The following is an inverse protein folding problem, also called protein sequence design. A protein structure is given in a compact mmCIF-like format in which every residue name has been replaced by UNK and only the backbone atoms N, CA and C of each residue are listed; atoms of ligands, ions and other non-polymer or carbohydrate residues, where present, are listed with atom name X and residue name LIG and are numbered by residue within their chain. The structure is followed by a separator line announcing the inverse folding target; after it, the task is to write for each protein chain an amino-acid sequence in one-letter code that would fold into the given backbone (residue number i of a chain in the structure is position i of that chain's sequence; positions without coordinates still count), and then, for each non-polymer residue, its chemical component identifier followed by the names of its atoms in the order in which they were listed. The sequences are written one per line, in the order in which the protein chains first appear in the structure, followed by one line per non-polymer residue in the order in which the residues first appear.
data_IF_410401483704
#
_entry.id   IF_410401483704
#
_cell.length_a   1.000
_cell.length_b   1.000
_cell.length_c   1.000
_cell.angle_alpha   90.00
_cell.angle_beta   90.00
_cell.angle_gamma   90.00
#
_symmetry.space_group_name_H-M   'P 1'
#
loop_
_entity.id
_entity.type
_entity.pdbx_description
1 polymer ?
#
# COMPACT_ATOMS: atom_id res chain seq x y z
N UNK A 1 -9.08 -65.27 -40.82
CA UNK A 1 -8.26 -66.57 -41.15
C UNK A 1 -7.07 -65.98 -39.79
N UNK A 2 -7.36 -66.80 -38.51
CA UNK A 2 -7.77 -67.78 -37.81
C UNK A 2 -6.76 -67.58 -36.95
N UNK A 3 -7.74 -67.54 -35.65
CA UNK A 3 -7.84 -68.61 -34.42
C UNK A 3 -6.29 -69.49 -33.97
N UNK A 4 -5.67 -68.87 -33.30
CA UNK A 4 -6.67 -69.88 -32.13
C UNK A 4 -6.12 -69.45 -30.72
N UNK A 5 -6.49 -69.67 -29.62
CA UNK A 5 -6.94 -69.76 -27.97
C UNK A 5 -6.17 -70.83 -27.74
N UNK A 6 -5.15 -71.55 -26.28
CA UNK A 6 -5.46 -72.41 -25.55
C UNK A 6 -4.64 -72.18 -24.02
N UNK A 7 -4.77 -71.60 -23.11
CA UNK A 7 -5.00 -72.36 -21.56
C UNK A 7 -3.65 -72.74 -21.16
N UNK A 8 -3.91 -72.13 -19.79
CA UNK A 8 -3.91 -73.12 -18.22
C UNK A 8 -2.57 -73.75 -18.17
N UNK A 9 -2.03 -73.47 -16.78
CA UNK A 9 -2.82 -73.61 -15.22
C UNK A 9 -1.94 -73.86 -14.51
N UNK A 10 -2.04 -73.30 -13.58
CA UNK A 10 -1.53 -73.76 -11.79
C UNK A 10 -0.24 -73.88 -11.58
N UNK A 11 0.25 -73.47 -10.39
CA UNK A 11 0.78 -73.82 -9.39
C UNK A 11 0.82 -73.05 -8.11
N UNK A 12 0.50 -73.08 -7.30
CA UNK A 12 0.17 -72.40 -5.94
C UNK A 12 2.16 -73.02 -5.08
N UNK A 13 2.30 -72.02 -4.44
CA UNK A 13 3.28 -72.07 -3.41
C UNK A 13 3.49 -71.03 -2.53
N UNK A 14 3.49 -71.11 -1.60
CA UNK A 14 3.03 -70.33 0.16
C UNK A 14 4.55 -70.20 0.89
N UNK A 15 4.34 -69.12 1.47
CA UNK A 15 4.95 -69.10 3.05
C UNK A 15 6.08 -67.51 2.77
N UNK A 16 5.93 -66.53 3.38
CA UNK A 16 5.54 -66.48 5.33
C UNK A 16 5.98 -64.99 5.18
N UNK A 17 5.03 -64.97 6.01
CA UNK A 17 5.25 -63.62 7.25
C UNK A 17 6.60 -62.84 7.48
N UNK A 18 6.19 -61.71 7.16
CA UNK A 18 6.73 -61.23 8.52
C UNK A 18 6.10 -59.61 8.52
N UNK A 19 5.90 -59.34 9.62
CA UNK A 19 5.02 -58.10 10.24
C UNK A 19 6.04 -56.61 9.65
N UNK A 20 5.68 -56.03 9.49
CA UNK A 20 5.74 -54.15 9.81
C UNK A 20 4.45 -53.09 9.77
N UNK A 21 4.00 -53.37 10.72
CA UNK A 21 2.50 -52.39 11.01
C UNK A 21 3.16 -51.10 11.28
N UNK A 22 3.48 -50.34 10.33
CA UNK A 22 3.63 -48.57 10.96
C UNK A 22 2.38 -48.37 10.92
N UNK A 23 2.26 -47.97 12.50
CA UNK A 23 1.22 -47.21 13.11
C UNK A 23 0.42 -45.39 12.38
N UNK A 24 -0.40 -45.96 12.04
CA UNK A 24 -1.19 -44.38 11.94
C UNK A 24 -1.83 -44.49 12.99
N UNK A 25 -0.94 -43.42 13.71
CA UNK A 25 -1.65 -43.02 15.38
C UNK A 25 -2.02 -41.41 14.20
N UNK A 26 -3.58 -41.43 14.62
CA UNK A 26 -4.48 -40.21 14.72
C UNK A 26 -3.98 -39.25 15.50
N UNK A 27 -3.42 -37.96 14.84
CA UNK A 27 -2.90 -37.06 15.57
C UNK A 27 -4.10 -36.66 16.36
N UNK A 28 -4.09 -36.77 17.67
CA UNK A 28 -4.96 -36.24 18.73
C UNK A 28 -4.74 -34.27 18.82
N UNK A 29 -5.72 -33.77 18.32
CA UNK A 29 -5.75 -32.70 18.23
C UNK A 29 -5.73 -31.91 19.60
N UNK A 30 -4.57 -32.13 20.33
CA UNK A 30 -4.79 -31.83 21.58
C UNK A 30 -5.64 -30.03 21.88
N UNK A 31 -6.73 -30.14 22.25
CA UNK A 31 -7.20 -28.40 22.80
C UNK A 31 -6.62 -28.47 23.73
N UNK A 32 -5.43 -27.46 23.54
CA UNK A 32 -4.74 -26.44 23.99
C UNK A 32 -5.09 -25.02 23.77
N UNK A 33 -5.69 -24.20 25.25
CA UNK A 33 -5.20 -23.09 25.68
C UNK A 33 -5.90 -22.01 24.25
N UNK A 34 -6.47 -21.35 24.83
CA UNK A 34 -6.73 -20.11 23.68
C UNK A 34 -5.72 -19.03 24.01
N UNK A 35 -4.68 -19.63 23.63
CA UNK A 35 -3.36 -18.40 23.06
C UNK A 35 -3.45 -18.10 22.32
N UNK A 36 -3.64 -16.44 21.49
CA UNK A 36 -3.01 -16.19 20.08
C UNK A 36 -2.18 -16.84 19.43
N UNK A 37 -2.39 -17.67 18.73
CA UNK A 37 -1.31 -18.36 17.75
C UNK A 37 -1.82 -17.55 15.95
N UNK A 38 -0.40 -16.89 15.88
CA UNK A 38 -0.56 -15.94 14.81
C UNK A 38 -0.72 -16.83 13.60
N UNK A 39 -0.74 -16.81 12.56
CA UNK A 39 -1.28 -17.25 11.33
C UNK A 39 0.41 -17.67 10.93
N UNK A 40 -0.07 -19.10 10.13
CA UNK A 40 1.13 -19.03 9.27
C UNK A 40 1.21 -18.45 8.32
N UNK A 41 2.53 -17.67 8.02
CA UNK A 41 2.63 -16.80 7.15
C UNK A 41 3.41 -17.70 5.87
N UNK A 42 4.14 -18.51 5.68
CA UNK A 42 4.47 -19.18 4.86
C UNK A 42 6.06 -18.31 4.20
N UNK A 43 6.58 -17.87 5.36
CA UNK A 43 7.64 -17.01 4.98
C UNK A 43 9.01 -17.87 3.74
N UNK A 44 8.83 -19.06 4.31
CA UNK A 44 10.18 -19.84 3.44
C UNK A 44 9.91 -20.83 2.67
N UNK A 45 8.59 -21.39 2.56
CA UNK A 45 7.95 -22.14 2.19
C UNK A 45 6.95 -21.64 0.97
N UNK A 46 6.59 -22.45 0.26
CA UNK A 46 5.58 -22.28 -0.58
C UNK A 46 4.26 -22.14 -0.35
N UNK A 47 3.39 -21.35 -0.95
CA UNK A 47 1.84 -20.97 -0.09
C UNK A 47 1.09 -22.28 -0.78
N UNK A 48 0.45 -23.10 0.22
CA UNK A 48 -0.04 -24.31 0.04
C UNK A 48 -1.38 -24.32 -1.28
N UNK A 49 -2.21 -24.79 -1.64
CA UNK A 49 -3.08 -24.60 -2.12
C UNK A 49 -4.29 -24.04 -1.19
N UNK A 50 -4.60 -24.90 -0.24
CA UNK A 50 -5.61 -24.13 0.44
C UNK A 50 -6.02 -22.80 1.14
N UNK A 51 -4.31 -22.59 1.32
CA UNK A 51 -4.63 -21.18 1.90
C UNK A 51 -4.32 -20.03 0.64
N UNK A 52 -4.68 -20.46 -0.48
CA UNK A 52 -4.60 -19.56 -1.80
C UNK A 52 -5.93 -18.46 -1.21
N UNK A 53 -6.23 -17.16 -1.79
CA UNK A 53 -6.67 -16.23 -2.04
C UNK A 53 -7.72 -15.76 -3.11
N UNK A 54 -8.98 -15.81 -3.04
CA UNK A 54 -9.59 -15.29 -4.60
C UNK A 54 -9.67 -13.90 -5.01
N UNK A 55 -9.74 -13.21 -6.17
CA UNK A 55 -9.36 -12.39 -6.33
C UNK A 55 -10.29 -11.13 -5.71
N UNK A 56 -11.16 -11.66 -5.49
CA UNK A 56 -11.86 -10.46 -4.28
C UNK A 56 -10.63 -9.39 -3.30
N UNK A 57 -10.29 -10.19 -2.98
CA UNK A 57 -9.19 -9.92 -1.57
C UNK A 57 -7.54 -9.20 -2.20
N UNK A 58 -7.96 -9.13 -3.30
CA UNK A 58 -6.93 -8.47 -3.96
C UNK A 58 -7.23 -6.56 -4.48
N UNK A 59 -8.41 -7.14 -5.17
CA UNK A 59 -8.89 -5.91 -5.65
C UNK A 59 -9.23 -5.04 -4.50
N UNK A 60 -9.71 -5.44 -3.33
CA UNK A 60 -10.03 -4.81 -2.12
C UNK A 60 -8.75 -4.54 -1.14
N UNK A 61 -7.87 -5.05 -1.20
CA UNK A 61 -6.41 -4.77 -0.66
C UNK A 61 -5.58 -3.66 -1.70
N UNK A 62 -5.90 -3.25 -3.06
CA UNK A 62 -5.32 -2.60 -3.66
C UNK A 62 -6.28 -1.23 -3.60
N UNK A 63 -7.32 -1.44 -3.61
CA UNK A 63 -8.13 -0.32 -4.11
C UNK A 63 -8.18 0.57 -1.98
N UNK A 64 -8.07 -0.26 -1.00
CA UNK A 64 -8.10 0.48 -0.10
C UNK A 64 -6.09 0.96 0.19
N UNK A 65 -5.13 -0.08 0.02
CA UNK A 65 -3.69 0.76 0.14
C UNK A 65 -3.65 2.30 -0.78
N UNK A 66 -4.30 2.22 -1.79
CA UNK A 66 -3.71 3.17 -2.87
C UNK A 66 -5.25 4.10 -2.71
N UNK A 67 -6.18 4.41 -1.75
CA UNK A 67 -6.74 5.01 -1.26
C UNK A 67 -5.94 5.79 0.37
N UNK A 68 -5.15 5.94 -0.02
CA UNK A 68 -3.98 6.36 1.71
C UNK A 68 -4.36 7.81 1.89
N UNK A 69 -3.77 8.00 3.06
CA UNK A 69 -3.65 9.01 3.71
C UNK A 69 -2.48 10.31 2.61
N UNK A 70 -1.47 9.55 2.41
CA UNK A 70 -0.43 10.10 1.74
C UNK A 70 -0.85 10.82 0.36
N UNK A 71 -1.96 10.61 -0.12
CA UNK A 71 -2.46 10.69 -1.82
C UNK A 71 -3.06 12.12 -1.72
N UNK A 72 -3.01 12.42 -0.29
CA UNK A 72 -4.18 13.91 -0.10
C UNK A 72 -2.75 15.01 0.30
N UNK A 73 -1.31 14.41 0.01
CA UNK A 73 -0.29 15.51 0.13
C UNK A 73 0.37 15.73 -1.24
N UNK A 74 0.14 14.10 -2.12
CA UNK A 74 0.87 14.33 -3.52
C UNK A 74 -0.16 14.90 -4.17
N UNK A 75 -1.61 14.66 -4.54
CA UNK A 75 -2.43 15.46 -5.32
C UNK A 75 -2.12 17.17 -5.11
N UNK A 76 -2.02 17.63 -3.62
CA UNK A 76 -1.45 19.21 -3.56
C UNK A 76 -0.05 19.38 -4.33
N UNK A 77 1.24 18.13 -4.47
CA UNK A 77 2.17 18.09 -5.58
C UNK A 77 2.37 18.98 -6.67
N UNK A 78 1.42 18.14 -7.30
CA UNK A 78 1.12 18.29 -9.01
C UNK A 78 0.55 19.62 -8.92
N UNK A 79 -0.06 20.12 -8.56
CA UNK A 79 -0.72 21.72 -8.57
C UNK A 79 0.29 22.59 -8.04
N UNK A 80 0.98 22.32 -6.92
CA UNK A 80 2.39 22.92 -6.57
C UNK A 80 3.25 23.47 -7.58
N UNK A 81 3.44 21.79 -8.40
CA UNK A 81 4.35 22.09 -9.11
C UNK A 81 4.03 22.78 -11.09
N UNK A 82 2.51 23.12 -10.72
CA UNK A 82 2.58 24.02 -12.05
C UNK A 82 1.99 23.01 -13.28
N UNK A 83 1.84 21.85 -13.37
CA UNK A 83 1.43 21.29 -14.28
C UNK A 83 0.36 21.29 -15.06
N UNK A 84 0.11 21.25 -16.31
CA UNK A 84 -1.34 21.27 -17.10
C UNK A 84 -1.86 20.42 -16.98
N UNK A 85 -3.38 20.37 -17.26
CA UNK A 85 -4.64 19.64 -17.29
C UNK A 85 -4.39 18.06 -18.25
N UNK A 86 -3.86 19.00 -19.23
CA UNK A 86 -3.69 17.68 -20.05
C UNK A 86 -2.22 16.59 -19.91
N UNK A 87 -0.98 16.97 -19.62
CA UNK A 87 -0.22 16.49 -19.05
C UNK A 87 -0.50 15.46 -17.65
N UNK A 88 -1.00 16.17 -16.44
CA UNK A 88 -1.85 15.57 -15.41
C UNK A 88 -2.83 14.53 -15.98
N UNK A 89 -3.82 15.00 -16.31
CA UNK A 89 -4.77 13.76 -17.21
C UNK A 89 -4.38 13.16 -18.03
N UNK A 90 -3.73 12.97 -18.74
CA UNK A 90 -3.49 11.32 -19.71
C UNK A 90 -2.10 11.27 -18.87
N UNK A 91 -0.56 12.04 -18.24
CA UNK A 91 0.01 11.39 -17.35
C UNK A 91 0.10 10.17 -16.25
N UNK A 92 -1.14 10.34 -15.74
CA UNK A 92 -1.89 9.92 -14.82
C UNK A 92 -2.07 8.47 -15.62
N UNK A 93 -3.28 8.56 -16.28
CA UNK A 93 -4.05 7.69 -17.83
C UNK A 93 -2.72 6.89 -17.91
N UNK A 94 -1.78 6.74 -18.48
CA UNK A 94 -0.64 6.38 -19.03
C UNK A 94 0.01 5.44 -18.07
N UNK A 95 0.52 6.53 -16.84
CA UNK A 95 1.07 5.85 -16.32
C UNK A 95 0.71 4.88 -14.96
N UNK A 96 -0.59 4.75 -14.84
CA UNK A 96 -0.98 3.98 -14.35
C UNK A 96 -1.52 2.70 -14.81
N UNK A 97 -1.84 2.85 -16.14
CA UNK A 97 -1.92 2.08 -17.27
C UNK A 97 -0.20 1.00 -17.38
N UNK A 98 0.70 1.43 -17.60
CA UNK A 98 1.96 0.87 -17.34
C UNK A 98 2.42 0.33 -15.79
N UNK A 99 1.71 0.80 -15.55
CA UNK A 99 1.91 -0.25 -13.23
C UNK A 99 0.81 -1.14 -13.76
N UNK A 100 0.06 -1.02 -13.79
CA UNK A 100 -1.11 -2.62 -14.17
C UNK A 100 -0.48 -3.56 -15.14
N UNK A 101 0.04 -3.42 -16.11
CA UNK A 101 0.54 -4.32 -16.81
C UNK A 101 1.92 -4.79 -16.70
N UNK A 102 2.87 -3.90 -15.68
CA UNK A 102 3.66 -4.79 -14.99
C UNK A 102 3.33 -5.73 -13.97
N UNK A 103 2.19 -5.40 -12.91
CA UNK A 103 2.00 -6.15 -12.36
C UNK A 103 1.09 -7.37 -12.77
N UNK A 104 0.44 -7.35 -14.19
CA UNK A 104 0.10 -8.19 -14.47
C UNK A 104 0.84 -9.37 -15.20
N UNK A 105 2.19 -8.77 -15.84
CA UNK A 105 2.81 -9.58 -16.63
C UNK A 105 4.38 -9.90 -15.81
N UNK A 106 4.45 -9.30 -14.84
CA UNK A 106 5.64 -9.13 -14.10
C UNK A 106 5.11 -10.12 -13.40
N UNK A 107 4.75 -9.26 -12.04
CA UNK A 107 4.73 -9.73 -10.50
C UNK A 107 3.89 -11.04 -10.70
N UNK A 108 2.52 -10.61 -10.92
CA UNK A 108 1.83 -11.96 -10.37
C UNK A 108 1.82 -13.09 -10.89
N UNK A 109 2.69 -13.47 -12.35
CA UNK A 109 2.87 -14.67 -13.11
C UNK A 109 4.14 -14.75 -12.49
N UNK A 110 5.21 -14.64 -11.86
CA UNK A 110 6.43 -14.54 -10.86
C UNK A 110 5.96 -15.31 -9.93
N UNK A 111 5.16 -14.68 -9.10
CA UNK A 111 4.74 -14.83 -7.65
C UNK A 111 3.80 -15.95 -7.70
N UNK A 112 3.02 -16.56 -8.39
CA UNK A 112 2.38 -17.65 -8.76
C UNK A 112 2.60 -18.51 -9.22
N UNK A 113 3.94 -18.70 -9.70
CA UNK A 113 4.44 -19.96 -9.69
C UNK A 113 5.72 -19.93 -8.75
N UNK A 114 6.29 -19.13 -7.91
CA UNK A 114 7.15 -19.12 -7.30
C UNK A 114 6.18 -19.45 -5.75
N UNK A 115 5.59 -19.02 -5.11
CA UNK A 115 4.41 -19.37 -4.45
C UNK A 115 5.27 -18.35 -3.12
N UNK A 116 6.31 -17.91 -3.29
CA UNK A 116 7.22 -17.82 -1.98
C UNK A 116 7.15 -16.65 -1.88
N UNK A 117 8.14 -15.57 -0.47
CA UNK A 117 8.31 -13.88 -0.51
C UNK A 117 9.23 -13.76 -1.09
N UNK A 118 8.91 -12.27 -1.83
CA UNK A 118 10.16 -12.17 -2.65
C UNK A 118 11.35 -12.08 -2.34
N UNK A 119 11.44 -11.99 -0.84
CA UNK A 119 13.33 -12.36 0.03
C UNK A 119 13.37 -13.49 -0.10
N UNK A 120 12.74 -14.40 0.02
CA UNK A 120 12.90 -15.83 -0.05
C UNK A 120 13.39 -16.41 -1.34
N UNK A 121 12.89 -15.87 -2.51
CA UNK A 121 12.84 -15.92 -4.08
C UNK A 121 14.67 -14.90 -4.54
N UNK A 122 14.42 -14.38 -3.67
CA UNK A 122 15.90 -13.41 -4.05
C UNK A 122 16.68 -13.78 -3.78
N UNK A 123 16.41 -15.01 -2.03
CA UNK A 123 18.27 -15.49 -2.08
C UNK A 123 18.43 -16.95 -2.74
N UNK A 124 17.29 -17.26 -3.31
CA UNK A 124 17.78 -18.80 -4.15
C UNK A 124 18.49 -17.90 -5.47
N UNK A 125 17.60 -16.69 -6.17
CA UNK A 125 18.57 -16.83 -7.10
C UNK A 125 20.02 -15.82 -6.87
N UNK A 126 20.08 -15.18 -6.02
CA UNK A 126 21.33 -14.37 -5.67
C UNK A 126 22.07 -14.52 -4.47
N UNK A 127 21.63 -15.70 -3.53
CA UNK A 127 22.26 -16.06 -2.59
C UNK A 127 22.04 -14.99 -1.15
N UNK A 128 22.46 -15.59 0.06
CA UNK A 128 22.07 -15.11 1.04
C UNK A 128 22.42 -13.74 1.27
N UNK A 129 24.34 -13.16 0.93
CA UNK A 129 24.78 -12.25 1.15
C UNK A 129 24.21 -10.85 0.51
N UNK A 130 23.91 -11.02 -0.43
CA UNK A 130 23.45 -10.17 -1.60
C UNK A 130 22.06 -9.55 -0.95
N UNK A 131 21.15 -10.45 -0.87
CA UNK A 131 19.54 -10.62 -0.43
C UNK A 131 19.73 -9.79 1.24
N UNK A 132 20.81 -9.95 1.64
CA UNK A 132 20.79 -9.51 3.49
C UNK A 132 20.64 -7.78 3.06
N UNK A 133 21.63 -7.32 2.23
CA UNK A 133 21.94 -5.92 2.16
C UNK A 133 20.57 -5.40 1.22
N UNK A 134 19.52 -6.03 0.49
CA UNK A 134 19.01 -5.63 -0.29
C UNK A 134 17.39 -5.82 0.81
N UNK A 135 17.35 -7.02 1.46
CA UNK A 135 16.57 -7.25 2.88
C UNK A 135 16.37 -5.34 3.59
N UNK A 136 17.75 -4.99 3.99
CA UNK A 136 18.06 -3.89 5.12
C UNK A 136 17.62 -2.91 4.15
N UNK A 137 17.89 -2.75 3.32
CA UNK A 137 17.34 -1.49 2.29
C UNK A 137 15.56 -1.61 1.96
N UNK A 138 15.21 -1.83 1.86
CA UNK A 138 13.98 -2.34 1.77
C UNK A 138 12.75 -2.49 3.19
N UNK A 139 13.71 -2.83 3.93
CA UNK A 139 12.78 -3.29 5.28
C UNK A 139 12.77 -1.52 5.46
N UNK A 140 14.08 -0.94 5.88
CA UNK A 140 14.07 0.44 6.42
C UNK A 140 13.48 1.51 5.63
N UNK A 141 13.72 1.09 4.17
CA UNK A 141 12.81 2.09 2.94
C UNK A 141 11.15 2.25 3.86
N UNK A 142 10.14 1.11 3.26
CA UNK A 142 8.88 0.94 4.08
C UNK A 142 8.97 1.03 5.66
N UNK A 143 9.56 0.76 6.39
CA UNK A 143 9.81 1.63 8.00
C UNK A 143 9.49 3.02 8.02
N UNK A 144 10.17 3.70 7.13
CA UNK A 144 10.42 4.84 7.16
C UNK A 144 8.77 5.39 6.71
N UNK A 145 8.42 5.04 5.04
CA UNK A 145 7.23 5.13 4.65
C UNK A 145 5.96 5.17 5.72
N UNK A 146 6.29 4.28 6.64
CA UNK A 146 5.09 4.00 7.40
C UNK A 146 5.15 4.65 8.56
N UNK A 147 6.03 5.28 9.01
CA UNK A 147 6.26 6.19 9.98
C UNK A 147 5.69 7.14 8.97
N UNK A 148 5.98 7.64 8.03
CA UNK A 148 5.21 9.42 7.57
C UNK A 148 3.79 9.00 7.20
N UNK A 149 3.19 7.73 7.18
CA UNK A 149 1.73 7.27 7.15
C UNK A 149 0.87 7.14 8.24
N UNK A 150 2.18 6.95 9.41
CA UNK A 150 1.11 6.99 10.90
C UNK A 150 1.10 8.49 11.45
N UNK A 151 2.24 9.64 10.72
CA UNK A 151 2.48 11.02 11.22
C UNK A 151 1.19 11.75 10.36
N UNK A 152 0.95 11.10 9.17
CA UNK A 152 -0.66 11.96 8.65
C UNK A 152 -1.73 11.28 9.29
N UNK A 153 -1.74 10.34 9.62
CA UNK A 153 -2.82 9.87 10.67
C UNK A 153 -3.00 11.03 11.96
N UNK A 154 -2.16 11.01 12.53
CA UNK A 154 -1.89 12.29 13.83
C UNK A 154 -2.68 13.59 13.13
N UNK A 155 -2.33 14.03 12.26
CA UNK A 155 -2.49 14.98 11.85
C UNK A 155 -4.19 15.13 11.94
N UNK A 156 -5.31 14.35 11.95
CA UNK A 156 -6.35 14.04 12.46
C UNK A 156 -6.99 14.19 13.25
N UNK A 157 -6.33 13.43 14.52
CA UNK A 157 -6.17 13.89 16.18
C UNK A 157 -6.12 15.39 16.49
N UNK A 158 -5.16 15.45 15.99
CA UNK A 158 -4.30 17.04 16.55
C UNK A 158 -5.60 18.18 16.24
N UNK A 159 -6.49 17.42 15.14
CA UNK A 159 -7.66 18.41 15.19
C UNK A 159 -8.59 18.05 16.03
N UNK A 160 -8.76 16.96 15.89
CA UNK A 160 -10.39 16.40 17.06
C UNK A 160 -10.10 16.90 18.38
N UNK A 161 -8.80 16.58 18.77
CA UNK A 161 -8.14 17.18 20.44
C UNK A 161 -8.04 18.13 21.05
N UNK A 162 -8.06 18.98 20.08
CA UNK A 162 -7.21 20.45 19.73
C UNK A 162 -5.93 20.74 20.24
N UNK A 163 -5.01 19.72 20.13
CA UNK A 163 -3.63 20.23 20.69
C UNK A 163 -3.07 20.81 19.40
N UNK A 164 -1.55 21.47 19.79
CA UNK A 164 -1.10 22.04 18.85
C UNK A 164 -0.16 20.65 18.06
N UNK A 165 -0.06 20.54 16.91
CA UNK A 165 0.39 19.81 15.72
C UNK A 165 1.92 20.60 15.32
N UNK A 166 3.10 19.81 14.95
CA UNK A 166 4.36 19.70 14.20
C UNK A 166 3.70 20.03 12.57
N UNK A 167 4.57 21.25 12.03
CA UNK A 167 4.72 21.17 10.71
C UNK A 167 5.33 19.62 9.69
N UNK A 168 5.01 19.89 8.73
CA UNK A 168 5.31 18.51 8.41
C UNK A 168 7.11 18.17 8.47
N UNK A 169 7.39 19.86 8.17
CA UNK A 169 9.03 19.68 7.96
C UNK A 169 9.30 20.06 9.20
N UNK A 170 8.79 20.42 10.36
CA UNK A 170 9.57 20.11 11.49
C UNK A 170 10.28 19.59 12.06
N UNK A 171 11.24 19.70 12.56
CA UNK A 171 12.12 17.97 12.93
C UNK A 171 11.75 17.56 14.03
N UNK A 172 11.03 18.17 15.26
CA UNK A 172 10.86 17.81 16.48
C UNK A 172 9.40 17.86 16.78
N UNK A 173 8.99 17.01 17.71
CA UNK A 173 7.36 16.81 17.96
C UNK A 173 6.59 18.26 18.82
N UNK A 174 5.89 19.08 19.21
CA UNK A 174 5.72 20.31 19.87
C UNK A 174 4.64 20.47 20.43
N UNK A 175 4.19 19.17 20.70
CA UNK A 175 3.30 18.72 21.75
C UNK A 175 3.31 17.35 22.88
N UNK A 176 2.84 17.15 23.82
CA UNK A 176 2.78 15.75 24.17
C UNK A 176 1.88 15.05 23.67
N UNK A 177 0.75 15.91 23.21
CA UNK A 177 -0.64 15.51 22.30
C UNK A 177 -0.46 14.66 21.40
N UNK A 178 0.59 15.71 20.78
CA UNK A 178 1.23 14.63 19.09
C UNK A 178 1.56 13.63 19.94
N UNK A 179 2.97 13.02 20.31
CA UNK A 179 3.41 11.89 20.58
C UNK A 179 2.17 11.19 21.22
N UNK A 180 1.71 11.79 21.95
CA UNK A 180 0.30 10.25 22.64
C UNK A 180 -0.40 9.86 21.44
N UNK A 181 -0.75 11.01 20.38
CA UNK A 181 -1.83 10.49 18.87
C UNK A 181 -0.83 9.39 18.17
N UNK A 182 0.02 10.08 17.97
CA UNK A 182 1.35 9.30 17.08
C UNK A 182 1.57 7.70 17.83
N UNK A 183 1.82 7.92 19.40
CA UNK A 183 1.90 6.25 19.38
C UNK A 183 0.72 5.57 19.58
N UNK A 184 -0.28 6.18 19.95
CA UNK A 184 -1.71 6.00 19.99
C UNK A 184 -2.02 4.90 18.44
N UNK A 185 -1.86 6.03 17.58
CA UNK A 185 -2.14 4.97 16.18
C UNK A 185 -1.26 4.33 16.13
N UNK A 186 0.12 4.58 15.46
CA UNK A 186 1.20 3.68 15.29
C UNK A 186 0.99 2.51 16.08
N UNK A 187 0.83 2.04 17.33
CA UNK A 187 0.86 1.06 17.81
C UNK A 187 0.05 -0.02 17.17
N UNK A 188 -1.20 0.55 17.57
CA UNK A 188 -2.60 0.30 17.19
C UNK A 188 -2.24 -0.28 15.39
N UNK A 189 -2.19 0.18 14.83
CA UNK A 189 -1.58 -0.18 12.97
C UNK A 189 -1.05 -1.54 13.30
N UNK A 190 0.58 -1.15 14.07
CA UNK A 190 1.69 -2.21 14.23
C UNK A 190 1.16 -3.22 14.81
N UNK A 191 0.42 -3.50 15.93
CA UNK A 191 -0.49 -4.64 15.90
C UNK A 191 -1.05 -5.63 14.65
N UNK A 192 -1.97 -4.57 14.21
CA UNK A 192 -2.84 -4.93 13.64
C UNK A 192 -1.53 -5.70 12.47
N UNK A 193 -0.81 -5.15 12.06
CA UNK A 193 0.71 -5.58 10.65
C UNK A 193 1.16 -6.92 11.53
N UNK A 194 1.90 -6.76 12.60
CA UNK A 194 1.98 -8.10 13.31
C UNK A 194 0.99 -9.45 13.30
N UNK A 195 -0.17 -8.98 13.10
CA UNK A 195 -1.14 -10.24 12.93
C UNK A 195 -0.94 -11.14 11.37
N UNK A 196 -0.57 -10.52 10.47
CA UNK A 196 0.31 -11.05 9.49
C UNK A 196 -1.15 -10.93 7.89
N UNK A 197 -0.81 -10.97 6.99
CA UNK A 197 -1.73 -10.97 5.64
C UNK A 197 -2.72 -11.25 5.61
N UNK A 198 -3.47 -12.11 6.40
CA UNK A 198 -4.68 -12.39 6.27
C UNK A 198 -5.54 -11.31 7.07
N UNK A 199 -4.92 -10.64 8.01
CA UNK A 199 -5.59 -9.65 8.78
C UNK A 199 -5.08 -8.13 8.14
N UNK A 200 -4.44 -8.18 7.41
CA UNK A 200 -4.15 -6.74 6.82
C UNK A 200 -5.19 -6.85 5.79
N UNK A 201 -5.06 -7.57 4.97
CA UNK A 201 -6.31 -7.91 3.94
C UNK A 201 -7.39 -7.99 4.29
N UNK A 202 -8.22 -8.32 5.36
CA UNK A 202 -9.20 -8.98 5.93
C UNK A 202 -9.68 -7.20 6.13
N UNK A 203 -8.63 -6.24 7.20
CA UNK A 203 -8.91 -5.38 6.97
C UNK A 203 -9.15 -4.11 5.89
N UNK A 204 -8.46 -4.36 4.86
CA UNK A 204 -8.42 -3.57 4.25
C UNK A 204 -10.05 -3.78 3.02
N UNK A 205 -9.65 -4.94 2.86
CA UNK A 205 -11.26 -5.19 2.50
C UNK A 205 -12.48 -4.76 3.24
N UNK A 206 -12.65 -4.22 4.48
CA UNK A 206 -13.87 -3.65 4.97
C UNK A 206 -13.26 -2.60 4.81
N UNK A 207 -12.52 -1.77 4.61
CA UNK A 207 -12.06 -0.03 4.84
C UNK A 207 -12.48 0.33 3.35
N UNK A 208 -11.18 -0.52 2.01
CA UNK A 208 -11.81 -0.14 0.84
C UNK A 208 -12.87 0.79 0.72
N UNK A 209 -14.15 0.15 0.50
CA UNK A 209 -15.15 0.62 -0.14
C UNK A 209 -15.42 1.90 0.66
N UNK A 210 -15.72 2.21 1.57
CA UNK A 210 -16.07 3.31 2.58
C UNK A 210 -14.43 4.75 2.67
N UNK A 211 -13.21 4.10 1.90
CA UNK A 211 -12.60 5.05 1.66
C UNK A 211 -12.39 5.52 0.15
N UNK A 212 -12.60 4.79 -0.79
CA UNK A 212 -13.02 4.94 -2.32
C UNK A 212 -14.42 5.74 -2.40
N UNK A 213 -15.76 5.96 -1.64
CA UNK A 213 -16.97 6.84 -1.05
C UNK A 213 -15.85 7.88 -0.93
N UNK A 214 -15.37 8.07 0.44
CA UNK A 214 -15.29 9.38 1.21
C UNK A 214 -14.16 10.14 0.69
N UNK A 215 -13.30 9.38 -0.42
CA UNK A 215 -12.46 10.18 -0.79
C UNK A 215 -13.54 10.65 -2.53
N UNK A 216 -14.37 10.35 -2.86
CA UNK A 216 -14.76 11.29 -4.18
C UNK A 216 -15.92 12.07 -3.11
N UNK A 217 -16.55 12.04 -2.02
CA UNK A 217 -17.48 12.93 -1.32
C UNK A 217 -16.51 13.92 -1.23
N UNK A 218 -15.16 13.91 -0.67
CA UNK A 218 -14.26 14.99 -0.66
C UNK A 218 -14.08 15.48 -2.35
N UNK A 219 -13.41 14.86 -3.11
CA UNK A 219 -13.74 15.49 -4.29
C UNK A 219 -15.00 16.61 -4.98
N UNK A 220 -15.75 15.56 -4.56
CA UNK A 220 -17.55 16.09 -4.95
C UNK A 220 -18.03 17.41 -4.58
N UNK A 221 -17.32 17.07 -2.82
CA UNK A 221 -17.66 18.43 -1.96
C UNK A 221 -16.95 19.96 -1.87
N UNK A 222 -15.68 19.44 -1.90
CA UNK A 222 -14.04 20.09 -2.77
C UNK A 222 -14.81 21.46 -3.94
N UNK A 223 -15.48 19.97 -5.03
CA UNK A 223 -15.46 20.71 -6.28
C UNK A 223 -16.89 21.68 -6.41
N UNK A 224 -17.16 21.31 -5.56
CA UNK A 224 -18.75 22.29 -5.22
C UNK A 224 -18.19 23.82 -4.95
N UNK A 225 -17.70 23.19 -3.64
CA UNK A 225 -17.30 24.75 -3.10
C UNK A 225 -16.14 25.67 -3.96
N UNK A 226 -15.19 24.89 -4.72
CA UNK A 226 -14.35 25.41 -5.67
C UNK A 226 -15.42 26.48 -6.86
N UNK A 227 -16.20 25.72 -7.11
CA UNK A 227 -17.34 26.11 -8.41
C UNK A 227 -17.96 28.00 -7.63
N UNK A 228 -18.56 27.38 -6.72
CA UNK A 228 -19.18 28.62 -5.63
C UNK A 228 -18.16 29.65 -5.69
N UNK A 229 -16.56 29.11 -4.97
CA UNK A 229 -15.76 30.36 -4.83
C UNK A 229 -15.36 31.18 -5.99
N UNK A 230 -15.30 30.26 -7.40
CA UNK A 230 -14.69 30.73 -8.30
C UNK A 230 -15.66 31.42 -9.34
N UNK A 231 -16.85 31.52 -9.07
CA UNK A 231 -18.77 31.68 -9.23
C UNK A 231 -18.57 31.67 -10.87
N UNK A 232 -18.10 29.95 -10.95
CA UNK A 232 -18.30 29.15 -12.01
C UNK A 232 -19.71 28.07 -12.05
N UNK A 233 -20.27 27.97 -12.95
CA UNK A 233 -21.33 26.98 -13.40
C UNK A 233 -20.91 25.60 -14.37
N UNK A 234 -21.03 24.75 -14.31
CA UNK A 234 -21.11 23.72 -15.15
C UNK A 234 -22.18 23.15 -16.00
N UNK A 235 -22.27 23.59 -16.99
CA UNK A 235 -23.32 23.06 -17.83
C UNK A 235 -22.63 22.03 -19.25
N UNK A 236 -21.37 21.93 -19.02
CA UNK A 236 -21.03 21.10 -20.27
C UNK A 236 -19.72 20.83 -19.86
N UNK A 237 -19.13 19.26 -20.26
CA UNK A 237 -17.88 19.09 -20.19
C UNK A 237 -16.97 20.04 -20.57
N UNK A 238 -17.45 20.95 -21.87
CA UNK A 238 -16.24 22.01 -21.73
C UNK A 238 -15.86 22.88 -20.76
N UNK A 239 -16.71 23.31 -19.61
CA UNK A 239 -16.24 23.87 -18.68
C UNK A 239 -16.25 22.90 -17.66
N UNK A 240 -15.96 22.10 -17.35
CA UNK A 240 -15.41 20.83 -16.69
C UNK A 240 -13.36 20.92 -16.64
N UNK A 241 -13.43 20.97 -18.34
CA UNK A 241 -12.24 20.29 -19.28
C UNK A 241 -11.43 22.30 -19.13
N UNK A 242 -12.15 23.46 -18.93
CA UNK A 242 -11.97 24.62 -19.01
C UNK A 242 -11.77 25.15 -17.31
N UNK A 243 -11.96 24.56 -16.73
CA UNK A 243 -12.05 24.39 -15.00
C UNK A 243 -10.72 24.19 -14.82
N UNK A 244 -10.57 22.73 -15.17
CA UNK A 244 -9.08 21.93 -14.69
C UNK A 244 -8.00 22.81 -15.74
N UNK A 245 -8.02 23.34 -16.71
CA UNK A 245 -7.27 23.77 -17.29
C UNK A 245 -6.81 25.60 -16.26
N UNK A 246 -7.63 25.92 -16.45
CA UNK A 246 -7.84 27.74 -15.74
C UNK A 246 -7.44 27.92 -14.37
N UNK A 247 -8.13 26.69 -13.82
CA UNK A 247 -7.94 27.31 -12.11
C UNK A 247 -7.67 26.01 -11.73
N UNK A 248 -7.42 24.90 -11.82
CA UNK A 248 -6.41 23.68 -11.07
C UNK A 248 -5.41 23.65 -11.96
N UNK A 249 -5.06 23.08 -13.05
CA UNK A 249 -3.92 22.47 -13.32
C UNK A 249 -3.56 23.62 -14.83
N UNK A 250 -3.12 24.94 -14.20
CA UNK A 250 -2.97 26.20 -15.08
C UNK A 250 -2.22 25.75 -15.91
N UNK A 251 -0.77 24.88 -15.66
CA UNK A 251 0.07 24.70 -16.51
C UNK A 251 0.98 26.01 -16.55
N UNK A 252 1.65 26.55 -15.41
CA UNK A 252 2.09 27.93 -14.93
C UNK A 252 3.77 27.77 -14.34
N UNK A 253 4.35 28.66 -13.96
CA UNK A 253 5.58 28.24 -13.37
C UNK A 253 5.01 27.39 -12.13
N UNK A 254 6.40 26.64 -11.36
CA UNK A 254 6.01 26.40 -9.88
C UNK A 254 5.94 26.89 -9.45
N UNK A 255 4.85 26.62 -7.72
CA UNK A 255 5.02 27.85 -6.64
C UNK A 255 6.80 27.04 -6.02
N UNK A 256 6.93 28.47 -5.34
CA UNK A 256 8.35 28.27 -4.67
C UNK A 256 8.79 27.17 -4.31
N UNK A 257 10.01 26.74 -4.35
CA UNK A 257 10.66 25.45 -3.96
C UNK A 257 9.98 24.65 -4.76
N UNK A 258 9.26 24.43 -5.43
CA UNK A 258 8.87 23.08 -6.08
C UNK A 258 9.39 23.37 -7.70
N UNK A 259 9.47 21.93 -8.45
CA UNK A 259 10.01 21.37 -9.82
C UNK A 259 8.96 21.62 -10.51
N UNK A 260 9.05 22.20 -11.74
CA UNK A 260 8.12 22.24 -12.61
C UNK A 260 7.84 20.48 -13.14
N UNK A 261 6.55 20.04 -13.15
CA UNK A 261 6.26 19.10 -13.50
C UNK A 261 5.66 19.28 -15.14
N UNK A 262 5.98 17.95 -15.92
CA UNK A 262 5.46 17.67 -17.24
C UNK A 262 4.63 16.38 -17.60
N UNK A 263 4.18 15.88 -18.35
CA UNK A 263 3.42 14.59 -18.57
C UNK A 263 4.84 13.59 -18.43
N UNK A 264 6.07 13.52 -18.48
CA UNK A 264 6.94 12.52 -18.24
C UNK A 264 6.98 12.52 -16.92
N UNK A 265 6.74 13.56 -15.91
CA UNK A 265 7.33 13.85 -14.76
C UNK A 265 5.95 12.89 -14.12
N UNK A 266 4.74 12.90 -14.39
CA UNK A 266 3.34 12.77 -13.86
C UNK A 266 2.97 10.90 -14.49
N UNK A 267 3.38 10.64 -15.62
CA UNK A 267 3.71 9.28 -16.54
C UNK A 267 4.56 8.31 -15.71
N UNK A 268 6.17 9.06 -15.18
CA UNK A 268 6.76 7.91 -14.64
C UNK A 268 6.43 8.12 -13.38
N UNK A 269 6.50 9.07 -12.91
CA UNK A 269 5.58 9.32 -11.51
C UNK A 269 4.71 7.87 -10.83
N UNK A 270 3.82 8.24 -11.34
CA UNK A 270 2.58 7.18 -11.55
C UNK A 270 3.18 5.51 -11.33
N UNK A 271 4.05 5.79 -12.55
CA UNK A 271 4.79 4.04 -13.11
C UNK A 271 5.65 4.03 -12.07
N UNK A 272 6.77 4.14 -11.73
CA UNK A 272 7.78 3.77 -11.11
C UNK A 272 7.52 4.39 -9.32
N UNK A 273 6.31 5.09 -9.10
CA UNK A 273 6.74 5.37 -7.74
C UNK A 273 5.93 3.73 -7.36
N UNK A 274 4.73 2.99 -8.13
CA UNK A 274 4.46 2.04 -8.02
C UNK A 274 5.44 0.37 -8.04
N UNK A 275 6.07 1.08 -8.69
CA UNK A 275 7.31 0.05 -9.29
C UNK A 275 8.11 0.01 -8.36
N UNK A 276 8.62 1.17 -7.29
CA UNK A 276 9.46 1.28 -6.19
C UNK A 276 8.73 0.58 -4.98
N UNK A 277 7.42 1.04 -4.61
CA UNK A 277 7.31 0.88 -3.49
C UNK A 277 6.18 -0.73 -3.47
N UNK A 278 5.68 -0.71 -4.73
CA UNK A 278 4.70 -2.42 -4.45
C UNK A 278 5.02 -3.29 -5.76
N UNK A 279 5.52 -2.79 -7.27
CA UNK A 279 5.01 -3.51 -8.10
C UNK A 279 6.73 -4.99 -8.10
N UNK A 280 6.47 -5.15 -8.65
CA UNK A 280 7.94 -6.20 -9.38
C UNK A 280 8.83 -6.72 -7.85
N UNK A 281 9.04 -6.02 -6.73
CA UNK A 281 9.48 -6.36 -5.59
C UNK A 281 8.33 -6.78 -4.34
N UNK A 282 8.20 -5.79 -3.67
CA UNK A 282 7.08 -6.30 -2.83
C UNK A 282 6.04 -7.20 -2.69
N UNK A 283 5.35 -6.60 -4.15
CA UNK A 283 3.89 -7.59 -4.39
C UNK A 283 4.27 -9.07 -4.86
N UNK A 284 5.20 -9.66 -4.97
CA UNK A 284 5.60 -10.84 -5.03
C UNK A 284 5.12 -11.59 -3.60
N UNK A 285 5.69 -10.92 -2.82
CA UNK A 285 5.08 -11.37 -1.53
C UNK A 285 3.34 -11.65 -1.36
N UNK A 286 3.05 -10.80 -1.85
CA UNK A 286 1.23 -10.24 -2.05
C UNK A 286 0.86 -11.42 -2.85
N UNK A 287 1.06 -11.55 -4.39
CA UNK A 287 0.07 -12.01 -5.50
C UNK A 287 0.88 -13.91 -5.09
N UNK A 288 2.04 -14.15 -4.54
CA UNK A 288 2.20 -15.66 -3.56
C UNK A 288 0.69 -16.47 -3.32
N UNK A 289 -0.46 -15.27 -2.91
CA UNK A 289 -1.60 -16.28 -2.50
C UNK A 289 -2.18 -16.09 -3.08
N UNK A 290 -1.70 -15.34 -4.07
CA UNK A 290 -3.13 -15.04 -5.62
C UNK A 290 -3.57 -16.83 -6.60
N UNK A 291 -4.33 -16.87 -6.52
CA UNK A 291 -4.81 -18.37 -7.18
C UNK A 291 -4.69 -18.73 -8.67
N UNK A 292 -4.43 -17.17 -9.27
CA UNK A 292 -4.38 -17.56 -10.68
C UNK A 292 -3.17 -16.01 -11.31
N UNK A 293 -2.37 -15.93 -12.19
CA UNK A 293 -1.38 -15.21 -12.46
C UNK A 293 -2.00 -13.56 -12.97
N UNK A 294 -3.45 -13.75 -14.07
CA UNK A 294 -3.93 -12.65 -14.22
C UNK A 294 -4.87 -11.90 -13.11
N UNK A 295 -5.25 -12.26 -11.55
CA UNK A 295 -5.07 -11.80 -10.64
C UNK A 295 -4.33 -10.29 -10.65
N UNK A 296 -2.96 -10.06 -11.29
CA UNK A 296 -2.26 -9.17 -11.39
C UNK A 296 -3.43 -7.60 -12.30
N UNK A 297 -4.64 -8.38 -12.36
CA UNK A 297 -5.34 -7.16 -12.96
C UNK A 297 -6.09 -5.79 -12.10
N UNK A 298 -6.01 -6.75 -10.34
CA UNK A 298 -6.71 -6.22 -9.66
C UNK A 298 -6.18 -5.02 -8.75
N UNK A 299 -4.81 -4.93 -9.23
CA UNK A 299 -3.82 -3.73 -9.03
C UNK A 299 -4.65 -2.51 -9.91
N UNK A 300 -5.48 -2.45 -10.55
CA UNK A 300 -6.55 -1.49 -11.55
C UNK A 300 -7.27 -0.76 -10.33
N UNK A 301 -7.79 -1.62 -9.21
CA UNK A 301 -8.41 -0.76 -8.54
C UNK A 301 -7.51 -0.01 -7.80
N UNK A 302 -6.17 -0.48 -7.70
CA UNK A 302 -5.88 0.71 -7.18
C UNK A 302 -5.21 2.12 -7.39
N UNK A 303 -5.09 1.40 -9.32
CA UNK A 303 -4.85 2.55 -9.79
C UNK A 303 -5.67 3.51 -9.95
N UNK A 304 -7.02 2.81 -10.55
CA UNK A 304 -7.48 3.92 -11.30
C UNK A 304 -8.56 4.47 -10.01
N UNK A 305 -9.06 3.62 -9.15
CA UNK A 305 -10.27 3.38 -7.68
C UNK A 305 -9.58 4.43 -7.18
N UNK A 306 -8.19 4.08 -6.78
CA UNK A 306 -7.52 4.74 -5.66
C UNK A 306 -6.46 5.92 -6.03
N UNK A 307 -5.73 5.61 -6.84
CA UNK A 307 -4.64 6.82 -7.51
C UNK A 307 -5.08 7.61 -8.26
N UNK A 308 -5.53 7.48 -9.18
CA UNK A 308 -6.10 8.22 -10.55
C UNK A 308 -7.52 9.07 -9.31
N UNK A 309 -8.09 8.95 -8.93
CA UNK A 309 -9.26 9.47 -8.29
C UNK A 309 -8.74 10.43 -6.69
N UNK A 310 -8.37 9.65 -6.28
CA UNK A 310 -7.46 10.51 -5.26
C UNK A 310 -6.86 11.87 -5.30
N UNK A 311 -5.76 11.39 -6.25
CA UNK A 311 -4.69 12.44 -6.85
C UNK A 311 -5.44 13.83 -7.28
N UNK A 312 -6.59 13.07 -8.17
CA UNK A 312 -7.44 14.29 -8.77
C UNK A 312 -8.29 15.04 -7.35
N UNK A 313 -9.16 14.29 -6.35
CA UNK A 313 -9.83 14.83 -5.38
C UNK A 313 -8.83 15.86 -4.57
N UNK A 314 -7.89 15.43 -4.21
CA UNK A 314 -6.81 15.90 -3.06
C UNK A 314 -6.19 17.05 -4.22
N UNK A 315 -6.14 17.65 -5.54
CA UNK A 315 -5.41 18.12 -6.44
C UNK A 315 -6.78 19.30 -6.33
N UNK A 316 -7.72 19.28 -6.50
CA UNK A 316 -8.86 20.38 -6.40
C UNK A 316 -8.81 20.80 -4.84
N UNK A 317 -9.18 19.81 -3.66
CA UNK A 317 -9.05 20.52 -2.54
C UNK A 317 -7.99 21.21 -1.94
N UNK A 318 -6.61 21.15 -2.65
CA UNK A 318 -5.46 22.13 -2.56
C UNK A 318 -5.70 23.60 -3.48
N UNK A 319 -6.17 23.27 -5.05
CA UNK A 319 -6.60 24.05 -5.80
C UNK A 319 -7.39 24.81 -5.38
N UNK A 320 -8.92 24.38 -4.55
CA UNK A 320 -9.54 25.74 -3.64
C UNK A 320 -8.92 26.35 -2.36
N UNK A 321 -8.23 25.84 -1.49
CA UNK A 321 -7.55 26.73 -1.03
C UNK A 321 -6.53 27.28 -1.62
N UNK A 322 -5.66 27.32 -2.36
CA UNK A 322 -4.85 28.41 -2.77
C UNK A 322 -5.66 29.71 -3.62
N UNK A 323 -6.72 29.29 -4.11
CA UNK A 323 -8.21 30.14 -4.56
C UNK A 323 -8.50 30.90 -3.13
N UNK A 324 -8.77 30.38 -2.21
CA UNK A 324 -9.29 31.04 -1.10
C UNK A 324 -7.81 32.49 -0.62
N UNK A 325 -6.91 31.68 -0.39
CA UNK A 325 -5.75 32.06 0.57
C UNK A 325 -4.33 31.75 -0.84
N UNK A 326 -3.73 32.30 -1.47
CA UNK A 326 -3.17 31.91 -2.44
C UNK A 326 -1.25 32.01 -1.57
N UNK A 327 -1.43 32.41 0.17
CA UNK A 327 0.01 32.59 0.93
C UNK A 327 -0.29 30.89 1.39
N UNK A 328 -1.46 30.25 1.37
CA UNK A 328 -1.57 29.06 2.12
C UNK A 328 -0.93 27.95 1.43
N UNK A 329 -0.08 27.36 1.36
CA UNK A 329 0.94 26.87 0.58
C UNK A 329 1.15 25.65 1.70
N UNK A 330 0.62 25.31 3.08
CA UNK A 330 0.64 24.08 3.69
C UNK A 330 0.04 23.30 3.06
N UNK A 331 0.57 21.62 2.98
CA UNK A 331 -0.39 20.31 2.60
C UNK A 331 -0.45 19.49 4.16
N UNK A 332 -1.30 19.45 5.16
CA UNK A 332 -2.00 19.16 6.16
C UNK A 332 -3.01 18.45 5.80
N UNK A 333 -3.13 17.41 5.90
CA UNK A 333 -4.09 16.09 5.17
C UNK A 333 -5.25 16.27 6.31
N UNK A 334 -5.07 16.36 7.15
CA UNK A 334 -5.64 16.92 8.51
C UNK A 334 -6.57 17.92 8.70
N UNK A 335 -6.06 19.24 8.86
CA UNK A 335 -6.49 20.27 8.26
C UNK A 335 -7.61 20.82 6.89
N UNK A 336 -6.81 20.08 6.11
CA UNK A 336 -7.27 20.37 4.25
C UNK A 336 -8.71 19.16 4.20
N UNK A 337 -8.95 18.55 5.03
CA UNK A 337 -9.88 17.36 5.06
C UNK A 337 -11.32 17.58 5.85
N UNK A 338 -10.46 18.15 7.03
CA UNK A 338 -11.86 18.72 8.02
C UNK A 338 -12.39 19.94 7.11
N UNK A 339 -11.38 20.82 6.67
CA UNK A 339 -12.31 22.10 6.31
C UNK A 339 -13.24 21.69 4.65
N UNK A 340 -12.78 20.71 3.81
CA UNK A 340 -14.09 20.02 3.08
C UNK A 340 -15.25 19.28 4.31
N UNK A 341 -15.09 18.56 5.25
CA UNK A 341 -15.57 17.42 4.70
C UNK A 341 -15.96 17.30 6.98
N UNK A 342 -15.83 18.47 7.37
CA UNK A 342 -15.54 18.24 8.89
C UNK A 342 -15.22 16.84 9.39
N UNK A 343 -15.92 16.63 10.57
CA UNK A 343 -15.51 15.40 10.83
C UNK A 343 -15.43 14.22 10.54
N UNK A 344 -16.11 13.69 9.71
CA UNK A 344 -16.10 12.54 8.24
C UNK A 344 -14.88 12.67 7.64
N UNK A 345 -13.81 14.20 7.22
CA UNK A 345 -12.60 14.15 6.72
C UNK A 345 -11.49 13.53 8.19
N UNK A 346 -11.70 13.98 9.16
CA UNK A 346 -10.81 13.56 10.15
C UNK A 346 -10.61 11.61 10.51
N UNK A 347 -11.93 11.14 10.18
CA UNK A 347 -12.04 9.62 10.28
C UNK A 347 -11.65 9.07 9.14
N UNK A 348 -11.86 10.05 7.77
CA UNK A 348 -11.05 9.23 6.30
C UNK A 348 -9.52 9.59 6.49
N UNK A 349 -8.69 10.58 7.05
CA UNK A 349 -7.43 10.24 7.29
C UNK A 349 -6.98 9.09 8.30
N UNK A 350 -7.38 9.16 9.51
CA UNK A 350 -7.15 8.17 10.07
C UNK A 350 -7.23 6.47 9.24
N UNK A 351 -8.09 6.20 8.59
CA UNK A 351 -8.90 4.88 8.12
C UNK A 351 -8.03 4.99 7.35
N UNK A 352 -7.14 6.21 6.40
CA UNK A 352 -6.99 6.21 4.78
C UNK A 352 -5.19 5.66 5.58
N UNK A 353 -4.66 6.30 6.70
CA UNK A 353 -3.36 5.94 6.90
C UNK A 353 -3.23 4.78 7.37
N UNK A 354 -3.86 4.06 7.87
CA UNK A 354 -4.27 2.46 8.33
C UNK A 354 -4.16 1.59 7.18
N UNK A 355 -5.03 1.96 6.32
CA UNK A 355 -5.25 1.13 5.13
C UNK A 355 -3.80 1.05 4.74
N UNK A 356 -3.20 1.70 4.55
CA UNK A 356 -1.61 1.82 3.99
C UNK A 356 -0.31 1.12 4.81
N UNK A 357 -0.34 2.21 5.91
CA UNK A 357 0.53 1.71 6.86
C UNK A 357 0.89 0.50 7.23
N UNK A 358 -0.58 -0.70 7.38
CA UNK A 358 -1.00 -2.24 7.54
C UNK A 358 -0.13 -2.87 6.86
N UNK A 359 -0.06 -2.62 5.43
CA UNK A 359 0.90 -3.81 4.24
C UNK A 359 2.05 -3.35 3.98
N UNK A 360 2.39 -2.15 4.58
CA UNK A 360 3.76 -1.28 4.66
C UNK A 360 4.58 -1.64 5.68
N UNK A 361 4.14 -1.78 6.95
CA UNK A 361 4.54 -2.67 8.17
C UNK A 361 4.94 -3.86 7.98
N UNK A 362 3.68 -4.71 7.85
CA UNK A 362 4.25 -6.02 7.09
C UNK A 362 4.78 -6.57 6.40
N UNK A 363 5.55 -5.59 5.10
CA UNK A 363 6.19 -5.66 3.81
C UNK A 363 7.62 -5.68 4.77
N UNK A 364 7.30 -4.55 5.43
CA UNK A 364 8.72 -4.10 6.19
C UNK A 364 9.65 -5.26 7.37
N UNK A 365 8.40 -6.10 7.78
CA UNK A 365 8.42 -7.13 8.96
C UNK A 365 8.78 -8.21 8.11
N UNK A 366 8.53 -8.67 6.67
CA UNK A 366 9.11 -9.71 5.89
C UNK A 366 10.37 -9.58 5.18
N UNK A 367 10.82 -8.40 5.37
CA UNK A 367 11.77 -7.85 4.69
C UNK A 367 13.13 -8.24 5.90
N UNK A 368 12.87 -7.60 7.10
CA UNK A 368 13.47 -7.96 8.55
C UNK A 368 13.76 -9.23 9.16
N UNK A 369 12.98 -9.68 8.61
CA UNK A 369 12.30 -11.66 8.72
C UNK A 369 13.31 -12.36 7.93
N UNK A 370 13.75 -12.04 6.84
CA UNK A 370 14.11 -12.45 6.06
C UNK A 370 16.01 -12.52 6.33
N UNK A 371 16.25 -11.08 7.06
CA UNK A 371 17.60 -11.23 7.63
C UNK A 371 17.63 -12.36 8.87
N UNK A 372 16.64 -11.65 9.71
CA UNK A 372 16.71 -13.08 10.92
C UNK A 372 15.72 -14.62 10.67
N UNK A 373 15.36 -15.03 9.92
CA UNK A 373 15.04 -16.41 9.71
C UNK A 373 14.55 -16.95 10.68
N UNK A 374 15.43 -16.91 11.99
CA UNK A 374 15.03 -17.74 13.25
C UNK A 374 13.94 -16.80 13.95
N UNK A 375 13.64 -15.89 13.90
CA UNK A 375 12.83 -14.91 14.69
C UNK A 375 11.14 -15.05 14.27
N UNK A 376 10.24 -15.47 14.94
CA UNK A 376 9.36 -15.24 14.59
C UNK A 376 8.68 -14.15 13.67
N UNK A 377 7.83 -13.82 12.88
CA UNK A 377 7.45 -12.67 11.72
C UNK A 377 6.71 -12.17 12.42
N UNK A 378 5.44 -12.13 13.66
CA UNK A 378 5.39 -11.42 14.12
C UNK A 378 6.06 -10.49 15.66
N UNK A 379 6.79 -11.10 15.69
CA UNK A 379 7.74 -10.01 17.00
C UNK A 379 8.86 -9.24 15.84
N UNK A 380 9.04 -9.68 14.83
CA UNK A 380 9.49 -8.71 14.18
C UNK A 380 9.03 -7.61 13.74
N UNK A 381 7.82 -7.87 12.66
CA UNK A 381 6.96 -6.85 12.69
C UNK A 381 6.14 -6.22 13.38
N UNK A 382 6.19 -6.22 14.64
CA UNK A 382 5.63 -5.67 15.79
C UNK A 382 6.71 -4.97 16.11
N UNK A 383 7.92 -5.47 16.25
CA UNK A 383 9.11 -4.03 16.47
C UNK A 383 9.28 -3.18 15.39
N UNK A 384 9.55 -3.82 14.70
CA UNK A 384 9.50 -2.55 13.17
C UNK A 384 8.58 -1.52 13.21
N UNK A 385 6.93 -1.96 13.44
CA UNK A 385 6.12 -1.03 13.56
C UNK A 385 6.27 -0.15 14.48
N UNK A 386 6.65 -0.49 15.52
CA UNK A 386 6.67 0.50 17.08
C UNK A 386 8.00 1.44 16.35
N UNK A 387 9.00 1.01 15.61
CA UNK A 387 10.34 1.65 14.95
C UNK A 387 9.55 2.70 14.29
N UNK A 388 9.18 2.34 13.24
CA UNK A 388 8.30 3.55 12.49
C UNK A 388 7.28 4.05 13.30
N UNK A 389 6.70 3.86 14.24
CA UNK A 389 6.25 4.88 15.02
C UNK A 389 6.73 5.64 15.92
N UNK A 390 7.73 5.43 16.36
CA UNK A 390 8.66 6.39 16.64
C UNK A 390 9.60 7.25 15.63
N UNK A 391 9.69 6.77 14.46
CA UNK A 391 9.80 8.00 13.18
C UNK A 391 9.14 8.84 13.23
N UNK A 392 7.68 8.13 13.34
CA UNK A 392 6.73 9.33 12.88
C UNK A 392 6.16 10.36 13.55
N UNK A 393 6.84 10.09 15.22
CA UNK A 393 6.75 11.65 16.15
C UNK A 393 7.81 12.44 15.67
N UNK A 394 8.81 12.01 14.57
CA UNK A 394 9.33 13.71 14.29
C UNK A 394 9.12 13.57 12.53
N UNK A 395 8.13 14.82 12.33
CA UNK A 395 7.97 14.93 10.81
C UNK A 395 8.79 14.73 9.89
N UNK A 396 9.89 15.88 10.01
CA UNK A 396 10.74 16.42 9.12
C UNK A 396 11.70 14.67 9.05
N UNK A 397 11.96 14.54 9.99
CA UNK A 397 12.80 13.07 10.01
C UNK A 397 12.01 12.19 8.92
N UNK A 398 10.92 11.99 9.31
CA UNK A 398 10.08 10.96 8.22
C UNK A 398 10.00 11.32 7.03
N UNK A 399 9.12 12.27 6.78
CA UNK A 399 9.37 13.29 5.50
C UNK A 399 10.82 13.28 4.70
N UNK A 400 11.64 13.66 4.81
CA UNK A 400 13.32 14.07 4.71
C UNK A 400 13.93 12.17 3.93
N UNK A 401 13.49 11.89 5.34
CA UNK A 401 13.85 10.42 5.10
C UNK A 401 13.04 9.55 4.03
N UNK A 402 11.47 9.50 3.45
CA UNK A 402 10.90 9.41 2.89
C UNK A 402 11.21 9.89 1.60
N UNK A 403 11.65 11.28 1.19
CA UNK A 403 12.16 11.85 -0.31
C UNK A 403 13.42 11.14 -0.61
N UNK A 404 14.27 11.47 0.32
CA UNK A 404 15.98 10.41 -0.09
C UNK A 404 15.37 8.81 -0.11
N UNK A 405 14.37 8.13 0.40
CA UNK A 405 14.32 7.00 0.08
C UNK A 405 13.37 6.52 -1.31
N UNK A 406 12.70 7.37 -1.17
CA UNK A 406 11.71 7.62 -3.02
C UNK A 406 12.73 7.70 -4.03
N UNK A 407 13.63 8.27 -3.60
CA UNK A 407 14.65 8.48 -5.29
C UNK A 407 15.17 7.86 -5.29
N UNK A 408 15.83 6.97 -4.37
CA UNK A 408 16.86 5.78 -4.47
C UNK A 408 16.21 5.05 -4.39
N UNK A 409 15.11 4.56 -3.99
CA UNK A 409 14.24 3.20 -4.70
C UNK A 409 13.75 3.59 -6.10
N UNK A 410 13.15 4.63 -6.77
CA UNK A 410 13.03 5.11 -8.00
C UNK A 410 14.18 4.80 -8.91
N UNK A 411 15.67 5.09 -8.60
CA UNK A 411 16.90 4.62 -9.38
C UNK A 411 17.44 3.61 -9.21
N UNK A 412 17.24 2.65 -7.85
CA UNK A 412 17.79 1.34 -8.03
C UNK A 412 16.89 -0.06 -7.99
N UNK A 413 15.36 0.28 -7.67
CA UNK A 413 14.78 -1.00 -7.50
C UNK A 413 13.87 -1.01 -8.83
N UNK A 414 13.61 -0.15 -9.69
CA UNK A 414 13.00 -0.39 -11.39
C UNK A 414 14.08 -1.89 -12.09
#
# INVERSE_FOLDING_TARGET
MGKTAVNADHTTNTCAQTQGAAQNSPQTESCHSDGFHPAAEYERTPVPPHALLGFKSFVGMYAGEHCAGTELMIGPLFVASGISAFDMIVGLLVGNALAVLSWMFLCAPIATRARLTLYYQLEKICGRRLVMVYNLANGVMFTILAGAMITVSATAFGIWFKFPMPGLDDLYPNSIGWILAVAAAGTTIAVVAACGYKTVAKFANIAAPWMVLVFLAFGLIGFRQFLNAADMEIQSYSDLWTLAKMRIWKGGPPLPGQVKFTFWHIMFFAWFCNMAWHIGMSDLSVFRYARKSWYGVASAAGMYVGHFMAWICASILYAYQLHLNPADTDVLPGPMTYRAAGLTGLICVIVAAWTTANPTIYRAGLAFQGIMPKKPLFWVTLVIGLVATVSGMFPAVAMNLLDFVATFALVLMP
#
